data_IF_725139903620
#
_entry.id   IF_725139903620
#
_cell.length_a   1.000
_cell.length_b   1.000
_cell.length_c   1.000
_cell.angle_alpha   90.00
_cell.angle_beta   90.00
_cell.angle_gamma   90.00
#
_symmetry.space_group_name_H-M   'P 1'
#
loop_
_entity.id
_entity.type
_entity.pdbx_description
1 polymer ?
#
# COMPACT_ATOMS: atom_id res chain seq x y z
N UNK A 1 5.95 -5.01 -35.20
CA UNK A 1 7.05 -6.21 -34.66
C UNK A 1 6.90 -6.84 -33.40
N UNK A 2 6.16 -7.37 -32.86
CA UNK A 2 5.54 -7.47 -31.37
C UNK A 2 7.57 -8.72 -31.13
N UNK A 3 8.10 -7.41 -30.46
CA UNK A 3 9.56 -8.44 -29.80
C UNK A 3 9.48 -7.86 -27.73
N UNK A 4 10.16 -8.80 -27.33
CA UNK A 4 11.18 -8.99 -25.91
C UNK A 4 11.61 -7.74 -26.10
N UNK A 5 11.53 -6.54 -25.59
CA UNK A 5 12.90 -5.20 -25.72
C UNK A 5 14.11 -5.34 -24.84
N UNK A 6 13.37 -5.95 -23.08
CA UNK A 6 14.22 -6.20 -21.97
C UNK A 6 13.78 -7.29 -21.54
N UNK A 7 14.42 -7.82 -20.62
CA UNK A 7 13.98 -8.76 -19.64
C UNK A 7 14.30 -9.23 -18.47
N UNK A 8 14.44 -9.22 -17.06
CA UNK A 8 14.41 -9.65 -16.12
C UNK A 8 14.75 -10.76 -15.73
N UNK A 9 15.58 -11.71 -14.78
CA UNK A 9 15.41 -12.94 -14.32
C UNK A 9 15.44 -12.95 -12.48
N UNK A 10 14.70 -13.45 -11.46
CA UNK A 10 15.54 -13.11 -10.45
C UNK A 10 15.26 -14.45 -10.02
N UNK A 11 16.04 -15.33 -9.60
CA UNK A 11 16.26 -16.71 -8.66
C UNK A 11 15.91 -17.10 -7.63
N UNK A 12 14.89 -17.80 -7.24
CA UNK A 12 13.49 -18.32 -6.22
C UNK A 12 13.14 -17.45 -5.30
N UNK A 13 12.75 -16.36 -6.68
CA UNK A 13 11.10 -15.45 -6.00
C UNK A 13 10.47 -15.54 -6.89
N UNK A 14 9.56 -15.11 -5.76
CA UNK A 14 8.11 -14.86 -6.78
C UNK A 14 7.63 -13.49 -7.08
N UNK A 15 7.08 -13.22 -8.29
CA UNK A 15 6.82 -11.72 -8.46
C UNK A 15 5.64 -11.55 -8.38
N UNK A 16 4.34 -11.54 -7.29
CA UNK A 16 3.13 -11.45 -7.12
C UNK A 16 2.74 -9.89 -7.87
N UNK A 17 3.37 -8.60 -7.75
CA UNK A 17 2.49 -7.73 -8.29
C UNK A 17 3.46 -6.91 -9.06
N UNK A 18 2.98 -6.28 -10.22
CA UNK A 18 3.82 -5.17 -10.81
C UNK A 18 3.09 -3.62 -10.36
N UNK A 19 3.74 -2.67 -10.12
CA UNK A 19 2.71 -1.40 -10.31
C UNK A 19 4.02 -0.48 -10.63
N UNK A 20 2.81 0.58 -11.57
CA UNK A 20 3.37 1.41 -12.38
C UNK A 20 3.07 2.78 -11.60
N UNK A 21 4.28 3.04 -11.59
CA UNK A 21 4.35 4.54 -10.57
C UNK A 21 4.58 5.77 -11.33
N UNK A 22 4.71 7.02 -10.37
CA UNK A 22 4.59 8.17 -11.50
C UNK A 22 6.09 8.34 -12.25
N UNK A 23 5.99 9.04 -13.30
CA UNK A 23 7.22 9.76 -13.98
C UNK A 23 8.12 8.37 -14.54
N UNK A 24 7.78 7.54 -15.40
CA UNK A 24 8.07 6.96 -16.42
C UNK A 24 8.91 5.44 -15.32
N UNK A 25 8.47 5.19 -14.25
CA UNK A 25 8.92 3.74 -13.20
C UNK A 25 7.86 2.82 -12.56
N UNK A 26 8.35 1.93 -12.37
CA UNK A 26 7.57 1.18 -11.99
C UNK A 26 8.69 -0.13 -11.00
N UNK A 27 7.10 -0.75 -10.06
CA UNK A 27 8.03 -1.60 -9.17
C UNK A 27 7.72 -2.89 -9.51
N UNK A 28 8.24 -4.00 -9.35
CA UNK A 28 8.30 -4.89 -9.07
C UNK A 28 7.93 -5.82 -7.81
N UNK A 29 7.38 -5.70 -7.05
CA UNK A 29 6.92 -6.59 -5.46
C UNK A 29 7.29 -8.26 -5.43
N UNK A 30 8.23 -8.54 -5.01
CA UNK A 30 8.48 -9.63 -4.80
C UNK A 30 8.43 -10.24 -3.09
N UNK A 31 7.95 -11.48 -2.95
CA UNK A 31 8.14 -11.98 -1.76
C UNK A 31 9.14 -11.55 -0.60
N UNK A 32 10.31 -11.13 -1.16
CA UNK A 32 11.05 -10.92 -0.35
C UNK A 32 11.75 -9.21 -0.37
N UNK A 33 10.58 -8.37 -1.01
CA UNK A 33 11.30 -6.93 -1.15
C UNK A 33 10.09 -6.51 -2.36
N UNK A 34 11.19 -5.57 -3.43
CA UNK A 34 10.38 -4.78 -4.31
C UNK A 34 12.07 -4.15 -5.40
N UNK A 35 11.74 -4.26 -6.32
CA UNK A 35 12.58 -3.91 -7.29
C UNK A 35 12.12 -2.62 -8.28
N UNK A 36 12.97 -1.77 -8.15
CA UNK A 36 12.26 -0.13 -8.81
C UNK A 36 13.33 -0.13 -10.37
N UNK A 37 12.13 0.19 -11.59
CA UNK A 37 12.67 0.54 -12.65
C UNK A 37 12.17 1.79 -12.93
N UNK A 38 13.23 1.94 -14.17
CA UNK A 38 13.03 3.78 -14.16
C UNK A 38 13.25 3.47 -15.87
N UNK A 39 12.38 4.08 -16.96
CA UNK A 39 12.12 3.96 -18.31
C UNK A 39 11.21 3.73 -18.85
N UNK A 40 10.60 4.50 -20.14
CA UNK A 40 9.32 3.76 -20.82
C UNK A 40 9.25 2.68 -22.04
N UNK A 41 10.83 2.86 -22.93
CA UNK A 41 11.26 2.34 -23.55
C UNK A 41 11.38 0.73 -23.81
N UNK A 42 12.42 0.68 -22.85
CA UNK A 42 13.57 -0.01 -21.94
C UNK A 42 13.92 0.72 -20.89
N UNK A 43 13.27 -0.33 -20.03
CA UNK A 43 13.30 -0.29 -18.58
C UNK A 43 13.93 -0.39 -17.65
N UNK A 44 15.04 0.23 -17.18
CA UNK A 44 16.58 -0.61 -16.27
C UNK A 44 16.38 -0.50 -14.88
N UNK A 45 16.72 -1.35 -14.52
CA UNK A 45 16.70 -1.56 -12.83
C UNK A 45 17.29 -0.29 -12.22
N UNK A 46 17.27 0.25 -10.81
CA UNK A 46 17.76 1.48 -10.39
C UNK A 46 17.67 1.30 -9.24
N UNK A 47 17.05 0.31 -8.24
CA UNK A 47 17.14 0.27 -7.11
C UNK A 47 16.37 -1.20 -6.44
N UNK A 48 16.89 -2.16 -5.72
CA UNK A 48 16.53 -3.28 -5.08
C UNK A 48 16.13 -3.12 -3.53
N UNK A 49 15.26 -2.89 -3.12
CA UNK A 49 15.43 -3.25 -1.30
C UNK A 49 14.42 -4.91 -0.80
N UNK A 50 15.47 -5.19 -0.51
CA UNK A 50 15.13 -6.74 0.23
C UNK A 50 14.09 -6.49 1.93
N UNK A 51 13.42 -6.65 2.27
CA UNK A 51 13.52 -7.48 3.32
C UNK A 51 13.50 -8.92 3.87
N UNK A 52 13.72 -9.17 5.69
CA UNK A 52 14.02 -9.78 6.03
C UNK A 52 12.51 -10.68 6.62
N UNK A 53 11.06 -9.84 6.10
CA UNK A 53 9.96 -10.30 7.20
C UNK A 53 9.04 -10.97 5.89
N UNK A 54 8.19 -11.57 6.27
CA UNK A 54 6.92 -12.03 5.46
C UNK A 54 6.08 -10.94 4.93
N UNK A 55 5.80 -10.28 3.60
CA UNK A 55 4.78 -9.53 3.26
C UNK A 55 3.59 -9.97 3.07
N UNK A 56 3.06 -9.37 3.95
CA UNK A 56 1.12 -9.98 4.12
C UNK A 56 0.78 -8.95 3.73
N UNK A 57 0.72 -7.84 3.09
CA UNK A 57 -0.20 -6.94 1.73
C UNK A 57 0.68 -5.92 1.67
N UNK A 58 0.51 -5.24 0.57
CA UNK A 58 0.93 -3.85 -0.12
C UNK A 58 0.02 -2.77 -0.56
N UNK A 59 0.27 -1.85 -0.57
CA UNK A 59 -0.50 -0.32 -1.51
C UNK A 59 0.68 0.40 -1.86
N UNK A 60 0.02 0.87 -2.76
CA UNK A 60 0.39 2.06 -3.40
C UNK A 60 -0.26 3.32 -3.96
N UNK A 61 0.19 4.73 -4.21
CA UNK A 61 0.40 5.50 -4.87
C UNK A 61 1.14 6.13 -5.61
N UNK A 62 0.88 7.10 -6.13
CA UNK A 62 2.02 7.83 -7.23
C UNK A 62 3.35 8.25 -6.28
N UNK A 63 3.02 8.58 -4.85
CA UNK A 63 4.25 9.30 -3.91
C UNK A 63 4.51 7.95 -2.94
N UNK A 64 4.27 7.05 -2.79
CA UNK A 64 4.64 5.80 -1.74
C UNK A 64 4.15 4.60 -2.01
N UNK A 65 5.33 3.32 -2.04
CA UNK A 65 5.11 2.02 -1.91
C UNK A 65 5.11 1.50 -0.86
N UNK A 66 3.92 0.89 -0.01
CA UNK A 66 3.70 0.53 1.25
C UNK A 66 4.10 -1.12 1.19
N UNK A 67 4.27 -1.63 2.26
CA UNK A 67 4.57 -3.35 2.56
C UNK A 67 4.18 -2.79 4.04
N UNK A 68 3.22 -4.43 4.41
CA UNK A 68 2.85 -4.82 5.86
C UNK A 68 3.55 -6.20 5.76
N UNK A 69 4.28 -6.48 7.68
CA UNK A 69 4.57 -7.33 7.63
C UNK A 69 3.61 -7.92 9.02
N UNK A 70 4.21 -9.26 9.30
CA UNK A 70 3.95 -9.73 10.74
C UNK A 70 5.41 -9.78 11.51
N UNK A 71 4.94 -9.29 12.52
CA UNK A 71 6.13 -8.74 13.49
C UNK A 71 5.83 -9.70 14.85
N UNK A 72 5.08 -10.76 15.31
CA UNK A 72 4.94 -11.49 16.82
C UNK A 72 5.01 -10.97 17.28
N UNK A 73 4.72 -9.39 17.34
CA UNK A 73 3.64 -8.84 18.81
C UNK A 73 2.93 -8.85 19.19
N UNK A 74 1.94 -9.49 20.14
CA UNK A 74 0.59 -9.42 20.64
C UNK A 74 -0.31 -8.46 20.27
N UNK A 75 0.16 -7.21 20.89
CA UNK A 75 -0.56 -6.02 20.97
C UNK A 75 -0.35 -5.19 20.26
N UNK A 76 0.47 -5.42 18.59
CA UNK A 76 0.90 -4.34 17.58
C UNK A 76 1.20 -5.98 16.41
N UNK A 77 0.59 -6.72 16.25
CA UNK A 77 0.69 -7.48 15.30
C UNK A 77 1.50 -7.26 14.21
N UNK A 78 1.54 -6.14 13.50
CA UNK A 78 2.15 -5.69 12.04
C UNK A 78 2.60 -4.66 12.41
N UNK A 79 3.37 -4.59 11.39
CA UNK A 79 4.61 -3.60 10.78
C UNK A 79 4.27 -2.94 9.56
N UNK A 80 3.73 -1.84 9.18
CA UNK A 80 3.85 -1.47 8.08
C UNK A 80 5.33 -0.06 7.56
N UNK A 81 5.80 -0.73 6.86
CA UNK A 81 6.85 0.34 6.03
C UNK A 81 6.46 0.95 4.89
N UNK A 82 6.74 2.13 4.68
CA UNK A 82 6.09 3.25 3.59
C UNK A 82 7.53 3.43 2.69
N UNK A 83 7.47 3.52 1.78
CA UNK A 83 8.67 3.93 0.82
C UNK A 83 8.12 5.09 0.15
N UNK A 84 9.18 5.73 -0.29
CA UNK A 84 9.06 6.36 -1.62
C UNK A 84 9.69 5.93 -2.90
N UNK A 85 8.95 6.65 -4.04
CA UNK A 85 8.98 5.92 -5.48
C UNK A 85 10.79 6.25 -5.90
N UNK A 86 11.30 6.50 -5.27
CA UNK A 86 13.04 6.13 -5.13
C UNK A 86 13.55 5.46 -4.44
N UNK A 87 12.57 4.53 -3.55
CA UNK A 87 13.26 3.40 -2.65
C UNK A 87 13.75 4.04 -1.06
N UNK A 88 13.79 5.37 -0.91
CA UNK A 88 14.17 5.45 0.33
C UNK A 88 12.69 5.23 1.43
N UNK A 89 13.22 4.56 2.60
CA UNK A 89 12.19 4.67 3.73
C UNK A 89 11.30 5.92 4.05
N UNK A 90 10.54 6.02 3.53
CA UNK A 90 9.75 7.03 4.76
C UNK A 90 9.30 7.50 6.20
N UNK A 91 8.63 6.18 6.26
CA UNK A 91 8.14 5.89 7.85
C UNK A 91 8.13 4.53 8.01
N UNK A 92 8.30 3.65 9.45
CA UNK A 92 8.04 2.49 9.50
C UNK A 92 7.14 2.62 10.84
N UNK A 93 5.90 1.95 11.08
CA UNK A 93 4.67 2.02 11.44
C UNK A 93 4.34 0.65 12.63
N UNK A 94 4.19 0.34 13.59
CA UNK A 94 3.31 -0.74 14.63
C UNK A 94 1.90 -0.53 14.21
N UNK A 95 1.26 -1.34 14.37
CA UNK A 95 -0.18 -1.14 14.50
C UNK A 95 -0.60 -2.62 14.61
N UNK A 96 -2.08 -2.18 15.65
CA UNK A 96 -3.09 -3.31 15.80
C UNK A 96 -4.57 -3.53 15.25
N UNK A 97 -4.69 -2.85 13.94
CA UNK A 97 -6.03 -2.80 13.52
C UNK A 97 -6.24 -3.55 12.77
N UNK A 98 -6.95 -4.60 13.11
CA UNK A 98 -7.64 -5.78 12.37
C UNK A 98 -8.46 -5.51 10.89
N UNK A 99 -7.57 -5.12 9.81
CA UNK A 99 -7.93 -5.31 8.57
C UNK A 99 -8.15 -6.28 7.77
N UNK A 100 -9.15 -6.31 7.01
CA UNK A 100 -9.27 -6.81 5.36
C UNK A 100 -8.72 -7.03 4.25
N UNK A 101 -8.45 -5.27 4.49
CA UNK A 101 -8.16 -4.24 2.98
C UNK A 101 -7.31 -2.93 3.33
N UNK A 102 -6.20 -2.80 3.08
CA UNK A 102 -5.29 -1.77 2.85
C UNK A 102 -4.92 -1.14 1.53
N UNK A 103 -5.22 0.10 1.53
CA UNK A 103 -5.00 0.74 0.27
C UNK A 103 -4.39 2.37 0.56
N UNK A 104 -3.96 3.28 -0.22
CA UNK A 104 -3.06 4.46 -0.38
C UNK A 104 -4.23 4.76 -1.76
N UNK A 105 -4.81 6.30 -0.95
CA UNK A 105 -5.49 6.80 -1.70
C UNK A 105 -5.49 8.17 -1.99
N UNK A 106 -5.09 9.32 -2.34
CA UNK A 106 -4.65 10.72 -2.41
C UNK A 106 -3.67 10.97 -1.37
N UNK A 107 -3.01 10.54 -1.03
CA UNK A 107 -1.89 10.25 0.30
C UNK A 107 -2.27 10.34 1.83
N UNK A 108 -3.52 9.81 1.42
CA UNK A 108 -3.50 8.35 2.51
C UNK A 108 -3.54 7.20 2.74
N UNK A 109 -3.17 6.81 3.60
CA UNK A 109 -3.55 4.92 3.41
C UNK A 109 -4.47 4.55 4.53
N UNK A 110 -5.81 4.04 3.72
CA UNK A 110 -7.09 3.80 4.25
C UNK A 110 -6.83 2.14 4.86
N UNK A 111 -7.21 1.86 6.01
CA UNK A 111 -7.08 0.56 6.55
C UNK A 111 -8.56 0.18 6.72
N UNK A 112 -9.30 -0.99 6.33
CA UNK A 112 -10.44 -1.31 6.70
C UNK A 112 -11.04 -2.92 6.97
N UNK A 113 -12.22 -2.95 7.50
CA UNK A 113 -12.74 -3.99 7.39
C UNK A 113 -13.83 -4.31 7.24
N UNK A 114 -14.67 -5.16 7.94
CA UNK A 114 -16.35 -5.54 7.76
C UNK A 114 -16.93 -4.08 8.74
N UNK A 115 -16.43 -4.00 9.64
CA UNK A 115 -17.24 -2.59 10.66
C UNK A 115 -16.06 -1.65 11.18
N UNK A 116 -14.77 -1.48 10.85
CA UNK A 116 -14.01 -0.62 11.00
C UNK A 116 -13.25 -0.01 10.40
N UNK A 117 -13.07 1.41 10.82
CA UNK A 117 -12.12 2.12 9.49
C UNK A 117 -10.75 2.34 10.38
N UNK A 118 -9.86 2.78 9.66
CA UNK A 118 -8.42 3.70 9.66
C UNK A 118 -8.37 4.39 8.88
N UNK A 119 -8.11 5.95 8.94
CA UNK A 119 -7.23 7.19 7.57
C UNK A 119 -5.99 7.09 8.72
N UNK A 120 -4.39 6.90 8.11
CA UNK A 120 -3.20 7.49 8.49
C UNK A 120 -2.82 8.44 7.29
N UNK A 121 -2.01 9.23 7.29
CA UNK A 121 -1.52 10.21 6.54
C UNK A 121 -0.31 9.58 5.70
N UNK A 122 0.52 9.75 4.74
CA UNK A 122 1.30 9.23 3.88
C UNK A 122 2.70 8.92 4.84
N UNK A 123 3.13 9.74 6.04
CA UNK A 123 3.92 9.32 7.17
C UNK A 123 3.35 8.19 8.11
N UNK A 124 2.55 7.35 7.73
CA UNK A 124 2.03 6.55 8.69
C UNK A 124 1.01 7.16 10.32
N UNK A 125 0.60 8.83 10.33
CA UNK A 125 0.26 8.89 11.67
C UNK A 125 -1.22 9.18 11.32
N UNK A 126 -2.25 8.05 12.39
CA UNK A 126 -3.09 7.51 12.26
C UNK A 126 -4.17 9.32 12.36
N UNK A 127 -5.06 9.47 11.74
CA UNK A 127 -6.07 10.60 11.47
C UNK A 127 -7.11 10.45 12.03
N UNK A 128 -7.72 9.34 12.10
CA UNK A 128 -9.05 8.57 12.32
C UNK A 128 -9.02 7.34 12.31
N UNK A 129 -9.48 6.30 13.33
CA UNK A 129 -10.17 5.54 13.74
C UNK A 129 -11.29 5.00 14.15
N UNK A 130 -12.60 4.23 13.79
CA UNK A 130 -13.66 3.95 14.49
C UNK A 130 -14.65 3.24 13.43
N UNK A 131 -15.24 2.54 14.39
CA UNK A 131 -16.57 1.56 14.00
C UNK A 131 -17.71 2.54 13.11
N UNK A 132 -18.30 1.16 12.26
CA UNK A 132 -19.27 1.57 11.24
C UNK A 132 -20.56 0.87 12.05
N UNK A 133 -22.10 1.36 11.64
CA UNK A 133 -23.09 0.26 12.01
C UNK A 133 -23.22 -0.16 10.47
N UNK A 134 -23.33 -1.38 9.90
CA UNK A 134 -23.56 -2.35 8.25
C UNK A 134 -22.05 -2.78 8.78
N UNK A 135 -22.32 -3.26 7.27
CA UNK A 135 -20.94 -3.90 6.38
C UNK A 135 -20.26 -3.37 5.83
N UNK A 136 -18.75 -3.08 5.22
CA UNK A 136 -18.35 -1.92 4.88
C UNK A 136 -17.77 -3.13 3.35
N UNK A 137 -18.27 -2.52 2.70
CA UNK A 137 -17.51 -2.82 1.25
C UNK A 137 -16.33 -2.16 0.40
N UNK A 138 -16.80 -1.22 0.50
CA UNK A 138 -15.26 -0.40 0.16
C UNK A 138 -15.71 1.26 0.97
N UNK A 139 -14.55 1.42 0.95
CA UNK A 139 -14.08 3.14 1.50
C UNK A 139 -13.11 3.72 0.70
N UNK A 140 -13.12 4.81 0.10
CA UNK A 140 -12.65 5.52 -1.09
C UNK A 140 -12.94 7.37 -0.27
N UNK A 141 -10.98 7.82 -0.70
CA UNK A 141 -11.04 9.17 -0.63
C UNK A 141 -11.64 10.07 -1.94
N UNK A 142 -12.38 10.65 -2.36
CA UNK A 142 -13.09 11.77 -2.71
C UNK A 142 -12.78 13.03 -2.69
N UNK A 143 -12.32 13.37 -1.64
CA UNK A 143 -11.83 14.87 -1.94
C UNK A 143 -11.03 15.00 -0.53
N UNK A 144 -10.89 16.60 -0.05
CA UNK A 144 -10.06 16.99 0.89
C UNK A 144 -10.85 16.59 1.98
N UNK A 145 -10.12 16.18 3.28
CA UNK A 145 -10.66 15.41 4.27
C UNK A 145 -11.82 14.06 4.11
N UNK A 146 -12.34 14.27 2.96
CA UNK A 146 -13.87 13.51 2.44
C UNK A 146 -13.55 12.20 2.31
N UNK A 147 -14.55 11.36 2.83
CA UNK A 147 -14.19 9.82 2.53
C UNK A 147 -15.44 9.21 2.13
N UNK A 148 -15.83 8.17 1.03
CA UNK A 148 -16.93 8.00 0.72
C UNK A 148 -16.68 5.99 1.68
N UNK A 149 -17.75 5.89 2.22
CA UNK A 149 -18.07 5.07 2.82
C UNK A 149 -19.22 4.27 1.95
N UNK A 150 -19.27 3.09 1.37
CA UNK A 150 -19.83 1.98 0.85
C UNK A 150 -20.40 0.23 1.52
N UNK A 151 -21.43 0.66 2.05
CA UNK A 151 -22.07 -0.14 3.39
C UNK A 151 -23.09 -1.37 1.99
N UNK A 152 -23.48 -2.29 2.80
CA UNK A 152 -24.43 -3.32 2.29
C UNK A 152 -25.84 -2.47 2.00
N UNK A 153 -25.94 -1.52 2.99
CA UNK A 153 -27.54 -0.90 3.06
C UNK A 153 -27.70 0.61 2.78
N UNK A 154 -26.33 1.06 1.82
CA UNK A 154 -25.99 1.92 1.73
C UNK A 154 -24.77 2.79 1.60
N UNK A 155 -24.57 4.64 1.51
CA UNK A 155 -23.00 5.16 0.93
C UNK A 155 -23.48 6.01 2.29
N UNK A 156 -22.66 5.97 2.56
CA UNK A 156 -22.14 7.23 3.89
C UNK A 156 -20.64 8.35 3.46
N UNK A 157 -21.48 9.41 3.56
CA UNK A 157 -20.36 10.48 3.55
C UNK A 157 -19.33 10.91 4.19
N UNK A 158 -18.52 11.27 5.03
CA UNK A 158 -17.38 10.77 6.34
C UNK A 158 -16.47 12.22 5.80
N UNK A 159 -16.47 13.13 6.45
CA UNK A 159 -15.85 14.57 6.85
C UNK A 159 -15.16 14.63 7.78
N UNK A 160 -13.88 14.01 7.72
CA UNK A 160 -12.73 14.66 8.86
C UNK A 160 -12.30 16.03 8.88
N UNK A 161 -12.12 16.61 10.17
CA UNK A 161 -12.10 18.00 10.79
C UNK A 161 -10.43 18.12 11.12
#
# INVERSE_FOLDING_TARGET
DDRIVSGYTYDGVVIPQIMYLDGNRSAAIRDDGFTLYKGSQIPKEVETIKVDKEIVSTFYDDNIIGLVFKNGDKDKPYTMRGYSTDGSLKFEKKFNIPYTTIKASGGNILLYNSSQISVMNSRGVEKYSGTVDGTISDFIKTGWNRYLLVLDNGVDVIKLS
#
